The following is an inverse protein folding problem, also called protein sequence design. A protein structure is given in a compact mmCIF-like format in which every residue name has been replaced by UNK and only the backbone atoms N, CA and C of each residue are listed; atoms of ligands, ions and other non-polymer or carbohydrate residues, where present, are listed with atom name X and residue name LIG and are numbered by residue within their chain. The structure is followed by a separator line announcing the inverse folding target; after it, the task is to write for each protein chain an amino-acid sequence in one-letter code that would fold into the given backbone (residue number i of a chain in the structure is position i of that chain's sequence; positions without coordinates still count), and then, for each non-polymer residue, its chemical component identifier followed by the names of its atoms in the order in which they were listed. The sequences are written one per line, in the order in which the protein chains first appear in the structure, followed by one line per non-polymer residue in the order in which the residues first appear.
data_IF_992701131247
#
_entry.id   IF_992701131247
#
_cell.length_a   1.000
_cell.length_b   1.000
_cell.length_c   1.000
_cell.angle_alpha   90.00
_cell.angle_beta   90.00
_cell.angle_gamma   90.00
#
_symmetry.space_group_name_H-M   'P 1'
#
loop_
_entity.id
_entity.type
_entity.pdbx_description
1 polymer ?
#
# COMPACT_ATOMS: atom_id res chain seq x y z
N UNK A 1 13.97 8.54 16.03
CA UNK A 1 14.71 9.48 14.79
C UNK A 1 13.88 8.09 13.97
N UNK A 2 13.59 9.15 13.04
CA UNK A 2 12.99 8.24 11.64
C UNK A 2 14.21 7.69 10.75
N UNK A 3 13.49 6.52 10.71
CA UNK A 3 14.25 5.47 10.01
C UNK A 3 14.26 5.30 8.50
N UNK A 4 12.69 5.46 8.04
CA UNK A 4 11.89 5.73 6.64
C UNK A 4 11.10 6.20 6.53
N UNK A 5 10.49 6.27 4.97
CA UNK A 5 9.47 7.36 4.78
C UNK A 5 8.36 6.20 3.91
N UNK A 6 7.17 6.13 4.55
CA UNK A 6 6.84 5.26 3.82
C UNK A 6 5.52 5.81 2.85
N UNK A 7 5.19 5.78 1.81
CA UNK A 7 3.80 6.04 0.80
C UNK A 7 2.85 4.79 0.65
N UNK A 8 1.28 5.01 1.28
CA UNK A 8 0.86 3.91 0.62
C UNK A 8 -0.55 4.34 0.33
N UNK A 9 -0.76 3.67 -0.99
CA UNK A 9 -1.86 3.31 -1.16
C UNK A 9 -3.08 2.68 -0.15
N UNK A 10 -4.29 3.34 -0.28
CA UNK A 10 -5.72 2.38 0.20
C UNK A 10 -6.10 1.20 -0.38
N UNK A 11 -6.92 1.18 -1.69
CA UNK A 11 -7.52 0.36 -2.39
C UNK A 11 -6.30 -0.21 -2.92
N UNK A 12 -6.92 -1.76 -2.51
CA UNK A 12 -5.43 -3.17 -3.26
C UNK A 12 -4.53 -3.36 -1.76
N UNK A 13 -4.13 -2.30 -1.33
CA UNK A 13 -3.24 -2.28 -0.17
C UNK A 13 -3.40 -2.58 0.78
N UNK A 14 -4.43 -1.57 1.87
CA UNK A 14 -5.27 -2.14 2.98
C UNK A 14 -6.54 -2.24 2.81
N UNK A 15 -7.05 -1.46 2.30
CA UNK A 15 -8.94 -1.99 1.84
C UNK A 15 -8.02 -3.49 0.23
N UNK A 16 -8.75 -4.89 0.72
CA UNK A 16 -8.44 -5.93 0.19
C UNK A 16 -9.84 -6.02 -0.60
N UNK A 17 -9.77 -6.81 -2.08
CA UNK A 17 -11.13 -6.90 -2.95
C UNK A 17 -11.17 -8.84 -2.90
N UNK A 18 -11.41 -9.21 -1.86
CA UNK A 18 -11.71 -10.41 -1.20
C UNK A 18 -12.57 -11.29 -2.45
N UNK A 19 -12.66 -12.92 -2.90
CA UNK A 19 -13.39 -13.19 -3.40
C UNK A 19 -14.83 -13.10 -2.87
N UNK A 20 -15.83 -12.76 -3.18
CA UNK A 20 -17.30 -13.08 -2.67
C UNK A 20 -17.14 -14.78 -1.94
N UNK A 21 -17.05 -15.60 -2.50
CA UNK A 21 -17.53 -16.70 -1.74
C UNK A 21 -16.53 -17.11 -1.16
N UNK A 22 -15.19 -16.95 -0.55
CA UNK A 22 -14.17 -16.42 0.32
C UNK A 22 -14.74 -15.83 1.37
N UNK A 23 -15.30 -14.37 1.59
CA UNK A 23 -15.65 -13.98 2.44
C UNK A 23 -16.92 -14.71 3.06
N UNK A 24 -17.85 -15.25 2.16
CA UNK A 24 -19.10 -16.27 2.92
C UNK A 24 -18.76 -17.31 3.56
N UNK A 25 -17.60 -17.49 2.93
CA UNK A 25 -17.45 -18.86 3.32
C UNK A 25 -16.43 -18.72 5.08
N UNK A 26 -15.70 -17.88 5.67
CA UNK A 26 -15.09 -17.44 6.59
C UNK A 26 -13.92 -16.84 6.59
N UNK A 27 -14.00 -16.21 5.30
CA UNK A 27 -12.65 -15.43 4.78
C UNK A 27 -10.97 -16.13 4.57
N UNK A 28 -10.31 -15.42 5.10
CA UNK A 28 -8.79 -15.86 4.77
C UNK A 28 -8.64 -17.03 6.37
N UNK A 29 -7.41 -18.29 5.80
CA UNK A 29 -7.67 -19.05 6.40
C UNK A 29 -8.71 -20.53 6.40
N UNK A 30 -9.96 -19.75 6.21
CA UNK A 30 -11.30 -20.73 5.64
C UNK A 30 -11.42 -21.81 4.73
N UNK A 31 -10.22 -22.21 3.84
CA UNK A 31 -10.15 -22.43 2.35
C UNK A 31 -10.60 -24.49 2.46
N UNK A 32 -10.74 -24.97 3.03
CA UNK A 32 -11.02 -26.61 3.26
C UNK A 32 -11.85 -26.69 2.23
N UNK A 33 -12.77 -26.22 1.88
CA UNK A 33 -13.56 -26.43 1.07
C UNK A 33 -13.48 -26.05 -0.42
N UNK A 34 -12.66 -25.57 -1.00
CA UNK A 34 -11.93 -25.22 -2.29
C UNK A 34 -11.18 -26.70 -2.37
N UNK A 35 -11.15 -26.99 -3.95
CA UNK A 35 -10.59 -28.12 -4.57
C UNK A 35 -9.15 -27.77 -4.35
N UNK A 36 -8.49 -29.01 -4.36
CA UNK A 36 -7.09 -29.03 -4.61
C UNK A 36 -6.94 -28.54 -5.90
N UNK A 37 -5.50 -28.10 -5.09
CA UNK A 37 -5.06 -27.25 -6.78
C UNK A 37 -5.69 -25.61 -7.17
N UNK A 38 -6.89 -25.54 -6.55
CA UNK A 38 -7.32 -24.06 -6.26
C UNK A 38 -6.48 -23.14 -5.90
N UNK A 39 -6.00 -22.22 -6.75
CA UNK A 39 -5.29 -20.87 -6.40
C UNK A 39 -5.74 -20.18 -5.54
N UNK A 40 -6.95 -19.90 -4.88
CA UNK A 40 -6.99 -19.25 -4.18
C UNK A 40 -6.78 -19.98 -2.65
N UNK A 41 -6.72 -21.63 -2.65
CA UNK A 41 -6.44 -21.87 -1.77
C UNK A 41 -5.01 -21.62 -0.90
N UNK A 42 -3.99 -21.10 -1.45
CA UNK A 42 -2.73 -20.97 -1.29
C UNK A 42 -2.99 -19.11 -1.25
N UNK A 43 -3.19 -18.34 -1.88
CA UNK A 43 -3.95 -17.12 -2.10
C UNK A 43 -4.28 -16.45 -0.36
N UNK A 44 -5.50 -17.47 0.03
CA UNK A 44 -5.94 -17.12 1.47
C UNK A 44 -5.77 -18.05 2.29
N UNK A 45 -4.59 -18.73 2.53
CA UNK A 45 -4.28 -19.18 3.56
C UNK A 45 -3.66 -18.31 4.81
N UNK A 46 -3.54 -18.23 5.79
CA UNK A 46 -3.82 -17.50 7.16
C UNK A 46 -2.03 -17.39 7.23
N UNK A 47 -1.16 -18.25 6.34
CA UNK A 47 -0.11 -18.14 6.71
C UNK A 47 1.31 -16.60 5.99
N UNK A 48 0.08 -16.42 4.39
CA UNK A 48 0.13 -15.65 3.17
C UNK A 48 -0.33 -14.97 3.94
N UNK A 49 -1.74 -14.89 4.42
CA UNK A 49 -2.64 -13.12 4.12
C UNK A 49 -3.35 -13.01 5.60
N UNK A 50 -3.27 -11.70 5.87
CA UNK A 50 -3.56 -11.05 6.97
C UNK A 50 -5.15 -11.69 6.97
N UNK A 51 -5.80 -11.57 8.08
CA UNK A 51 -7.34 -12.01 8.53
C UNK A 51 -8.13 -10.55 8.36
N UNK A 52 -8.63 -10.72 7.37
CA UNK A 52 -9.80 -9.35 7.13
C UNK A 52 -10.54 -9.00 8.60
N UNK A 53 -10.17 -8.61 9.57
CA UNK A 53 -11.17 -8.30 10.54
C UNK A 53 -12.04 -7.30 10.19
N UNK A 54 -11.46 -6.20 9.98
CA UNK A 54 -12.50 -4.86 9.42
C UNK A 54 -13.30 -5.32 8.49
N UNK A 55 -14.22 -4.76 8.53
CA UNK A 55 -15.57 -4.86 7.51
C UNK A 55 -16.96 -3.58 7.48
N UNK A 56 -16.38 -2.41 6.97
CA UNK A 56 -17.49 -1.46 7.10
C UNK A 56 -17.76 -0.89 5.63
N UNK A 57 -18.90 -0.44 5.64
CA UNK A 57 -19.37 0.28 4.53
C UNK A 57 -19.17 2.05 5.02
N UNK A 58 -18.84 2.58 4.20
CA UNK A 58 -18.16 4.23 4.23
C UNK A 58 -18.64 4.67 3.13
N UNK A 59 -18.94 6.09 3.47
CA UNK A 59 -20.14 7.14 2.32
C UNK A 59 -19.24 8.41 2.10
N UNK A 60 -18.85 7.86 0.60
CA UNK A 60 -18.47 9.59 0.50
C UNK A 60 -19.05 10.46 -0.28
N UNK A 61 -18.87 11.72 -0.86
CA UNK A 61 -19.56 12.54 -2.00
C UNK A 61 -19.91 11.42 -3.32
N UNK A 62 -18.75 10.45 -3.21
CA UNK A 62 -18.93 9.80 -5.16
C UNK A 62 -19.78 8.60 -4.72
N UNK A 63 -20.31 8.17 -3.58
CA UNK A 63 -21.23 7.13 -3.10
C UNK A 63 -21.03 6.25 -1.86
N UNK A 64 -21.62 4.53 -2.09
CA UNK A 64 -21.28 3.74 -0.70
C UNK A 64 -20.12 2.69 -1.62
N UNK A 65 -19.05 2.53 -0.41
CA UNK A 65 -17.84 1.60 -0.42
C UNK A 65 -17.61 0.82 0.59
N UNK A 66 -17.75 -0.63 0.36
CA UNK A 66 -17.52 -2.05 1.34
C UNK A 66 -16.14 -1.66 1.45
N UNK A 67 -15.51 -1.88 2.55
CA UNK A 67 -14.14 -1.77 2.58
C UNK A 67 -13.94 -3.01 3.70
N UNK A 68 -12.41 -3.75 3.45
CA UNK A 68 -12.15 -4.92 4.11
C UNK A 68 -10.78 -4.63 4.26
N UNK A 69 -10.59 -4.90 5.66
CA UNK A 69 -8.85 -4.38 6.15
C UNK A 69 -8.75 -5.43 6.98
N UNK A 70 -7.05 -5.80 7.10
CA UNK A 70 -7.00 -6.10 8.35
C UNK A 70 -6.60 -5.34 9.91
N UNK A 71 -7.22 -5.70 10.48
CA UNK A 71 -7.13 -4.57 12.06
C UNK A 71 -5.59 -5.06 12.44
N UNK A 72 -4.80 -6.22 12.28
CA UNK A 72 -3.86 -6.40 12.86
C UNK A 72 -2.84 -5.68 11.67
N UNK A 73 -2.94 -5.89 10.59
CA UNK A 73 -1.51 -5.21 9.76
C UNK A 73 -1.64 -3.56 10.11
N UNK A 74 -2.99 -2.94 9.76
CA UNK A 74 -2.91 -1.70 9.70
C UNK A 74 -3.12 -0.67 11.53
N UNK A 75 -3.07 -2.16 12.55
CA UNK A 75 -2.43 -1.51 13.97
C UNK A 75 -0.68 -1.50 13.43
N UNK A 76 -0.39 -2.56 13.09
CA UNK A 76 1.25 -2.65 12.98
C UNK A 76 1.75 -1.10 12.27
N UNK A 77 1.03 -1.36 11.14
CA UNK A 77 1.48 0.27 9.99
C UNK A 77 1.48 1.00 11.02
N UNK A 78 0.52 1.70 11.62
CA UNK A 78 0.06 3.05 12.67
C UNK A 78 1.30 2.34 13.68
N UNK A 79 1.44 1.37 14.83
CA UNK A 79 2.52 1.86 15.62
C UNK A 79 3.89 2.02 15.19
N UNK A 80 3.94 1.65 13.68
CA UNK A 80 5.87 2.49 13.47
C UNK A 80 5.69 3.67 12.87
N UNK A 81 4.70 4.55 12.73
CA UNK A 81 4.54 5.69 12.58
C UNK A 81 4.64 6.45 14.03
N UNK A 82 3.18 5.90 15.02
CA UNK A 82 3.58 6.44 16.31
C UNK A 82 4.84 6.35 17.35
N UNK A 83 5.17 5.52 17.10
CA UNK A 83 6.64 5.19 17.51
C UNK A 83 7.65 6.45 16.90
N UNK A 84 7.54 7.07 15.72
CA UNK A 84 8.23 7.71 15.29
C UNK A 84 9.19 6.79 14.46
N UNK A 85 9.34 5.74 14.06
CA UNK A 85 10.31 4.69 13.64
C UNK A 85 10.13 5.44 11.86
N UNK A 86 8.86 5.68 11.04
CA UNK A 86 8.49 5.68 9.95
C UNK A 86 7.92 6.98 9.68
N UNK A 87 8.29 7.74 8.92
CA UNK A 87 7.28 8.72 7.99
C UNK A 87 6.23 8.47 7.21
N UNK A 88 4.95 7.98 7.68
CA UNK A 88 4.19 7.52 7.35
C UNK A 88 2.91 8.31 6.16
N UNK A 89 2.73 7.94 4.64
CA UNK A 89 2.32 9.02 4.06
C UNK A 89 1.14 8.53 3.02
N UNK A 90 -0.35 8.73 2.99
CA UNK A 90 -1.00 8.46 2.42
C UNK A 90 -0.89 9.01 1.02
N UNK A 91 -0.75 8.38 -0.29
CA UNK A 91 -1.10 8.53 -1.38
C UNK A 91 -2.05 7.85 -2.37
N UNK A 92 -3.27 8.06 -2.09
CA UNK A 92 -3.97 6.96 -2.63
C UNK A 92 -5.47 8.12 -3.20
N UNK A 93 -6.38 7.82 -4.15
CA UNK A 93 -7.05 8.55 -4.51
C UNK A 93 -8.29 9.04 -3.36
N UNK A 94 -8.40 8.59 -2.62
CA UNK A 94 -8.63 8.81 -1.06
C UNK A 94 -8.64 9.83 -0.47
N UNK A 95 -7.47 10.71 -0.94
CA UNK A 95 -6.78 11.98 -0.54
C UNK A 95 -8.11 13.03 0.73
N UNK A 96 -9.05 13.30 -0.26
CA UNK A 96 -9.88 14.40 0.61
C UNK A 96 -10.36 13.49 1.75
N UNK A 97 -10.06 12.15 1.99
CA UNK A 97 -11.10 11.60 2.98
C UNK A 97 -10.08 10.56 4.33
N UNK A 98 -8.84 10.91 3.65
CA UNK A 98 -8.22 10.47 4.48
C UNK A 98 -8.44 10.36 5.94
N UNK A 99 -8.03 11.63 6.52
CA UNK A 99 -8.02 12.39 7.92
C UNK A 99 -9.19 11.72 8.23
N UNK A 100 -10.34 12.06 7.40
CA UNK A 100 -12.23 12.30 8.12
C UNK A 100 -12.70 10.71 7.93
N UNK A 101 -11.95 10.09 7.44
CA UNK A 101 -12.80 8.48 7.09
C UNK A 101 -11.92 7.28 7.07
N UNK A 102 -10.70 7.57 6.44
CA UNK A 102 -9.90 6.36 6.67
C UNK A 102 -9.00 5.99 7.90
N UNK A 103 -8.89 7.46 8.70
CA UNK A 103 -7.61 7.65 10.07
C UNK A 103 -8.91 6.42 11.14
N UNK A 104 -9.74 7.16 11.07
CA UNK A 104 -10.67 7.20 12.10
C UNK A 104 -11.41 5.65 12.32
N UNK A 105 -11.28 5.27 11.00
CA UNK A 105 -12.16 4.01 10.43
C UNK A 105 -11.00 2.65 11.07
N UNK A 106 -9.40 2.91 10.51
CA UNK A 106 -8.62 2.23 10.62
C UNK A 106 -8.61 2.10 12.02
N UNK A 107 -8.58 2.75 12.84
CA UNK A 107 -7.99 3.55 14.22
C UNK A 107 -6.80 4.43 14.24
N UNK A 108 -6.86 4.99 13.43
CA UNK A 108 -5.39 6.27 13.34
C UNK A 108 -5.72 7.30 14.29
N UNK A 109 -4.64 7.79 14.26
CA UNK A 109 -3.92 8.77 14.84
C UNK A 109 -4.15 10.06 13.79
N UNK A 110 -5.36 10.94 12.92
CA UNK A 110 -5.13 12.03 12.02
C UNK A 110 -4.07 12.87 11.81
N UNK A 111 -3.58 13.07 13.19
CA UNK A 111 -2.19 13.84 13.49
C UNK A 111 -0.96 13.19 12.94
N UNK A 112 -0.86 11.96 12.92
CA UNK A 112 0.59 11.14 13.09
C UNK A 112 0.40 11.11 11.31
N UNK A 113 -0.51 10.40 10.61
CA UNK A 113 -0.62 10.19 8.97
C UNK A 113 -0.27 11.73 8.09
N UNK A 114 0.24 11.74 7.15
CA UNK A 114 0.25 12.88 6.22
C UNK A 114 -0.41 12.03 5.07
N UNK A 115 -1.32 13.28 4.04
CA UNK A 115 -2.02 12.74 2.93
C UNK A 115 -1.01 13.77 2.04
N UNK A 116 -0.72 12.74 1.11
CA UNK A 116 -0.25 14.09 -0.14
C UNK A 116 -1.71 14.40 -1.45
N UNK A 117 -1.12 15.21 -1.67
CA UNK A 117 -2.11 15.99 -2.54
C UNK A 117 -1.55 15.68 -3.70
N UNK A 118 -1.74 15.06 -4.90
CA UNK A 118 -1.38 14.25 -6.31
C UNK A 118 -2.30 15.02 -7.02
N UNK A 119 -3.37 15.14 -6.98
CA UNK A 119 -4.70 15.66 -7.89
C UNK A 119 -5.64 16.75 -7.22
N UNK A 120 -5.93 17.07 -7.98
CA UNK A 120 -7.49 17.97 -7.29
C UNK A 120 -8.54 17.38 -7.37
N UNK A 121 -9.46 16.96 -6.12
CA UNK A 121 -10.30 16.26 -5.54
C UNK A 121 -11.45 16.83 -6.84
N UNK A 122 -11.92 18.42 -6.71
CA UNK A 122 -12.88 18.88 -7.51
C UNK A 122 -12.59 18.48 -8.91
N UNK A 123 -11.83 19.04 -9.38
CA UNK A 123 -11.63 18.75 -10.95
C UNK A 123 -11.58 17.20 -11.46
N UNK A 124 -11.17 16.80 -10.47
CA UNK A 124 -10.46 15.50 -11.04
C UNK A 124 -8.74 15.52 -11.94
N UNK A 125 -8.36 16.58 -11.95
CA UNK A 125 -7.52 17.15 -12.69
C UNK A 125 -6.06 16.29 -11.75
N UNK A 126 -5.56 15.66 -12.58
CA UNK A 126 -4.38 14.82 -11.64
C UNK A 126 -3.10 15.91 -12.05
N UNK A 127 -2.60 16.32 -10.70
CA UNK A 127 -1.27 17.12 -11.10
C UNK A 127 -0.06 16.15 -11.39
N UNK A 128 0.15 16.36 -13.02
CA UNK A 128 0.93 16.49 -13.52
C UNK A 128 1.84 14.67 -14.23
N UNK A 129 1.69 13.63 -13.75
CA UNK A 129 2.00 12.64 -13.54
C UNK A 129 1.09 11.25 -12.66
N UNK A 130 0.39 11.23 -12.31
CA UNK A 130 0.07 10.36 -11.23
C UNK A 130 0.96 10.14 -9.50
N UNK A 131 0.84 9.18 -8.92
CA UNK A 131 1.01 8.72 -8.23
C UNK A 131 3.13 9.10 -8.01
N UNK A 132 3.39 8.31 -8.76
CA UNK A 132 4.71 7.86 -9.36
C UNK A 132 5.39 9.52 -9.20
N UNK A 133 4.85 10.54 -9.84
CA UNK A 133 6.03 12.19 -9.40
C UNK A 133 6.03 12.38 -8.19
N UNK A 134 4.87 12.45 -7.18
CA UNK A 134 5.65 12.18 -5.83
C UNK A 134 6.45 11.30 -5.07
N UNK A 135 6.79 10.25 -5.45
CA UNK A 135 7.77 9.57 -5.37
C UNK A 135 8.85 10.17 -5.85
N UNK A 136 9.53 10.13 -6.77
CA UNK A 136 10.36 10.95 -7.71
C UNK A 136 10.52 12.54 -7.47
N UNK A 137 9.47 12.97 -6.62
CA UNK A 137 9.94 14.45 -5.94
C UNK A 137 10.80 14.37 -4.64
N UNK A 138 10.15 13.17 -3.94
CA UNK A 138 10.71 12.89 -2.83
C UNK A 138 11.98 12.33 -2.87
N UNK A 139 12.20 11.25 -4.23
CA UNK A 139 13.75 10.66 -4.12
C UNK A 139 14.57 11.95 -4.55
N UNK A 140 14.29 12.97 -5.28
CA UNK A 140 15.22 14.00 -5.44
C UNK A 140 15.35 15.10 -4.40
N UNK A 141 14.70 14.89 -3.63
CA UNK A 141 14.73 15.65 -2.06
C UNK A 141 15.50 15.13 -1.19
N UNK A 142 15.49 13.67 -0.79
CA UNK A 142 16.27 12.95 -0.46
C UNK A 142 17.83 12.81 -1.09
N UNK A 143 18.25 13.05 -2.49
CA UNK A 143 19.41 13.01 -2.76
C UNK A 143 20.29 14.43 -2.05
N UNK A 144 19.48 15.88 -1.55
CA UNK A 144 19.21 16.90 -1.43
C UNK A 144 20.20 16.63 -0.06
N UNK A 145 19.60 15.92 0.77
CA UNK A 145 19.83 15.32 2.62
C UNK A 145 20.96 15.24 2.63
N UNK A 146 21.37 15.16 4.06
CA UNK A 146 23.32 14.85 4.53
C UNK A 146 22.69 13.24 4.62
N UNK A 147 21.80 13.26 5.22
CA UNK A 147 21.12 11.58 6.03
C UNK A 147 19.70 11.20 5.14
N UNK A 148 19.88 10.73 4.07
CA UNK A 148 18.80 10.60 3.15
C UNK A 148 17.93 9.40 3.48
N UNK A 149 16.50 9.58 4.07
CA UNK A 149 15.66 8.27 4.06
C UNK A 149 15.33 7.58 2.99
N UNK A 150 15.17 6.05 3.93
CA UNK A 150 15.00 5.26 2.36
C UNK A 150 13.22 5.26 2.33
N UNK A 151 13.13 4.88 1.18
CA UNK A 151 11.56 5.11 0.58
C UNK A 151 11.00 3.92 0.69
N UNK A 152 10.00 3.58 1.00
CA UNK A 152 9.26 2.43 0.99
C UNK A 152 7.80 3.07 0.37
N UNK A 153 7.34 2.44 -1.50
CA UNK A 153 5.90 2.75 -1.93
C UNK A 153 5.20 1.66 -1.91
N UNK A 154 3.87 1.38 -1.57
CA UNK A 154 3.00 0.79 -1.23
C UNK A 154 1.90 0.80 -2.53
N UNK A 155 1.50 0.19 -4.01
CA UNK A 155 0.78 0.39 -4.53
C UNK A 155 0.43 -1.16 -5.50
N UNK A 156 -0.73 -0.95 -5.56
CA UNK A 156 -1.15 -2.44 -6.11
C UNK A 156 -0.78 -2.13 -8.12
N UNK A 157 -1.56 -0.91 -8.31
CA UNK A 157 -1.50 -0.64 -9.37
C UNK A 157 -0.58 -0.11 -9.93
N UNK A 158 0.44 1.30 -9.49
CA UNK A 158 1.57 1.99 -10.07
C UNK A 158 2.26 1.34 -9.90
N UNK A 159 2.77 0.55 -8.51
CA UNK A 159 4.57 -0.45 -8.52
C UNK A 159 4.82 -1.39 -9.36
N UNK A 160 5.29 -1.00 -10.28
CA UNK A 160 5.47 -1.55 -11.98
C UNK A 160 7.06 -1.61 -12.28
N UNK A 161 7.14 -2.22 -13.09
CA UNK A 161 8.88 -2.25 -13.76
C UNK A 161 8.90 -0.88 -14.28
N UNK A 162 8.00 -0.40 -14.99
CA UNK A 162 8.01 0.84 -15.38
C UNK A 162 8.76 1.81 -14.64
N UNK A 163 7.88 2.12 -13.52
CA UNK A 163 8.06 2.87 -12.39
C UNK A 163 9.32 2.59 -11.68
N UNK A 164 9.60 1.67 -11.87
CA UNK A 164 11.47 1.28 -11.07
C UNK A 164 12.09 1.91 -11.94
N UNK A 165 11.67 1.34 -13.26
CA UNK A 165 13.19 2.14 -13.98
C UNK A 165 13.23 3.56 -14.16
N UNK A 166 11.94 4.35 -14.13
CA UNK A 166 11.84 6.05 -13.68
C UNK A 166 12.53 6.35 -12.41
N UNK A 167 12.29 5.85 -11.30
CA UNK A 167 13.06 5.87 -10.09
C UNK A 167 14.32 5.65 -10.13
N UNK A 168 15.01 4.25 -10.89
CA UNK A 168 16.01 4.37 -10.62
C UNK A 168 17.32 5.18 -11.57
N UNK A 169 16.52 5.45 -12.92
CA UNK A 169 17.26 6.30 -13.93
C UNK A 169 17.85 8.05 -12.72
N UNK A 170 16.99 8.51 -12.11
CA UNK A 170 16.85 9.32 -10.52
C UNK A 170 18.55 9.10 -9.71
N UNK A 171 18.80 8.20 -9.69
CA UNK A 171 20.06 7.65 -8.86
C UNK A 171 19.69 7.74 -7.38
N UNK A 172 18.88 6.88 -6.77
CA UNK A 172 18.89 7.49 -5.49
C UNK A 172 19.47 7.55 -4.39
N UNK A 173 19.71 8.42 -3.50
CA UNK A 173 20.90 8.45 -2.33
C UNK A 173 20.67 7.64 -1.49
N UNK A 174 19.31 6.76 -1.20
CA UNK A 174 18.74 5.91 -0.27
C UNK A 174 17.83 5.01 -0.95
N UNK A 175 18.02 3.36 -0.41
CA UNK A 175 17.21 2.73 -1.14
C UNK A 175 15.88 2.96 -1.09
N UNK A 176 14.83 2.42 -2.28
CA UNK A 176 14.03 2.79 -2.50
C UNK A 176 12.96 1.24 -2.62
N UNK A 177 12.01 0.79 -1.69
CA UNK A 177 11.38 -0.66 -1.92
C UNK A 177 10.11 -0.34 -2.49
N UNK A 178 9.70 -0.65 -3.80
CA UNK A 178 8.52 -0.94 -4.54
C UNK A 178 7.95 -2.31 -4.09
N UNK A 179 6.78 -2.30 -3.31
CA UNK A 179 5.80 -3.16 -3.09
C UNK A 179 4.25 -3.30 -3.74
N UNK A 180 3.97 -4.47 -4.22
CA UNK A 180 2.72 -4.42 -5.43
C UNK A 180 1.65 -5.40 -4.85
N UNK A 181 0.89 -5.43 -4.02
CA UNK A 181 0.40 -6.27 -3.30
C UNK A 181 -0.51 -7.20 -4.25
N UNK A 182 -1.08 -8.75 -3.90
CA UNK A 182 -2.22 -8.71 -4.68
C UNK A 182 -3.18 -8.35 -3.87
N UNK A 183 -4.03 -7.66 -4.89
CA UNK A 183 -5.31 -6.74 -4.59
C UNK A 183 -7.06 -7.38 -3.80
N UNK A 184 -6.66 -8.64 -3.90
CA UNK A 184 -7.43 -9.89 -3.29
C UNK A 184 -7.09 -9.74 -1.62
N UNK A 185 -6.08 -9.38 -1.29
CA UNK A 185 -5.51 -10.09 0.30
C UNK A 185 -4.74 -8.79 0.36
N UNK A 186 -4.50 -7.23 0.23
CA UNK A 186 -3.99 -6.60 -0.11
C UNK A 186 -2.05 -7.04 0.38
N UNK A 187 -1.71 -5.80 1.50
CA UNK A 187 -0.40 -6.16 1.73
C UNK A 187 -0.16 -8.19 2.21
N UNK A 188 0.47 -8.88 1.89
CA UNK A 188 0.99 -10.34 2.49
C UNK A 188 2.11 -10.12 3.64
N UNK A 189 1.57 -11.80 4.36
CA UNK A 189 2.67 -11.55 5.78
C UNK A 189 3.91 -12.01 5.14
N UNK A 190 4.42 -11.95 4.20
CA UNK A 190 5.51 -12.09 3.47
C UNK A 190 6.17 -10.66 2.95
N UNK A 191 5.34 -10.01 2.58
CA UNK A 191 5.45 -8.39 1.97
C UNK A 191 5.80 -7.57 3.18
N UNK A 192 4.63 -7.57 4.45
CA UNK A 192 4.62 -6.71 5.86
C UNK A 192 6.17 -7.34 6.29
N UNK A 193 6.91 -8.64 6.32
CA UNK A 193 8.30 -8.79 7.16
C UNK A 193 9.39 -8.31 5.73
N UNK A 194 9.26 -7.84 4.96
CA UNK A 194 10.10 -7.36 4.08
C UNK A 194 9.89 -6.12 4.31
N UNK A 195 8.85 -5.40 4.05
CA UNK A 195 8.76 -3.70 4.81
C UNK A 195 9.30 -3.87 6.10
N UNK A 196 8.81 -4.46 7.24
CA UNK A 196 9.97 -4.58 8.30
C UNK A 196 11.71 -4.44 8.41
N UNK A 197 11.83 -5.07 7.62
CA UNK A 197 13.34 -5.63 7.68
C UNK A 197 13.70 -4.82 6.67
N UNK A 198 13.51 -3.99 5.63
CA UNK A 198 13.72 -2.82 4.93
C UNK A 198 14.02 -1.77 5.85
N UNK A 199 13.24 -1.53 6.46
CA UNK A 199 13.14 -0.12 7.69
C UNK A 199 14.24 -0.56 8.79
N UNK A 200 14.44 -2.01 9.26
CA UNK A 200 15.39 -2.14 10.46
C UNK A 200 16.74 -2.25 9.51
N UNK A 201 16.98 -2.54 8.74
CA UNK A 201 18.18 -2.05 7.77
C UNK A 201 18.06 -2.02 6.35
N UNK A 202 18.17 -0.87 5.65
CA UNK A 202 17.81 -0.98 4.17
C UNK A 202 19.03 -1.27 3.79
N UNK A 203 20.31 -1.41 3.72
CA UNK A 203 21.86 -0.75 3.76
C UNK A 203 22.07 -2.37 2.67
N UNK A 204 21.56 -3.85 2.99
CA UNK A 204 21.79 -4.74 2.10
C UNK A 204 20.88 -4.61 0.73
N UNK A 205 19.74 -3.85 0.23
CA UNK A 205 18.81 -3.95 -0.63
C UNK A 205 19.41 -3.25 -1.66
N UNK A 206 19.11 -3.64 -2.90
CA UNK A 206 19.52 -2.56 -4.34
C UNK A 206 18.94 -1.02 -4.24
N UNK A 207 19.35 -0.25 -4.74
CA UNK A 207 18.85 1.38 -4.92
C UNK A 207 17.26 1.51 -5.16
N UNK A 208 16.87 0.26 -5.91
CA UNK A 208 15.62 0.26 -6.25
C UNK A 208 15.11 -0.92 -6.62
N UNK A 209 14.10 -1.75 -5.49
CA UNK A 209 13.77 -3.19 -5.48
C UNK A 209 11.86 -3.24 -5.64
N UNK A 210 12.05 -4.14 -6.22
CA UNK A 210 10.20 -3.74 -6.86
C UNK A 210 9.91 -5.38 -6.49
N UNK A 211 8.89 -5.62 -5.02
CA UNK A 211 8.38 -6.84 -5.00
C UNK A 211 6.75 -7.22 -5.40
N UNK A 212 6.51 -7.87 -6.09
CA UNK A 212 5.17 -7.82 -7.00
C UNK A 212 5.02 -9.20 -6.37
N UNK A 213 3.40 -9.47 -6.00
CA UNK A 213 2.55 -10.81 -5.62
C UNK A 213 1.38 -10.27 -6.36
N UNK A 214 1.07 -9.67 -7.16
CA UNK A 214 -0.16 -9.60 -7.79
C UNK A 214 0.00 -10.62 -9.32
N UNK A 215 -0.76 -11.25 -9.26
CA UNK A 215 -0.61 -12.18 -10.63
C UNK A 215 -1.40 -11.94 -12.03
N UNK A 216 -2.09 -10.75 -11.59
CA UNK A 216 -3.00 -10.11 -12.68
C UNK A 216 -1.84 -9.90 -13.51
N UNK A 217 -1.17 -10.14 -14.65
CA UNK A 217 -0.89 -9.92 -15.72
C UNK A 217 -1.22 -8.34 -16.10
N UNK A 218 -0.13 -7.33 -16.58
CA UNK A 218 -0.90 -5.92 -17.34
C UNK A 218 -2.01 -6.12 -17.91
N UNK A 219 -3.31 -6.21 -17.34
CA UNK A 219 -4.36 -5.29 -18.65
C UNK A 219 -3.83 -4.41 -18.57
N UNK A 220 -3.91 -3.95 -19.88
CA UNK A 220 -4.02 -3.28 -20.55
C UNK A 220 -5.19 -1.69 -20.04
N UNK A 221 -4.53 -0.60 -19.39
CA UNK A 221 -5.42 0.64 -18.85
C UNK A 221 -6.84 0.16 -18.79
N UNK A 222 -7.36 -0.46 -17.43
CA UNK A 222 -9.33 -0.06 -17.34
C UNK A 222 -9.14 1.70 -17.26
N UNK A 223 -9.44 2.14 -18.24
CA UNK A 223 -10.08 3.31 -18.34
C UNK A 223 -11.09 3.29 -17.84
N UNK A 224 -10.79 3.90 -16.33
CA UNK A 224 -11.69 4.13 -15.27
C UNK A 224 -12.58 5.64 -15.76
N UNK A 225 -14.16 5.16 -15.84
CA UNK A 225 -14.75 6.08 -16.08
C UNK A 225 -14.96 7.30 -14.88
#
# INVERSE_FOLDING_TARGET
MVRAVIYTDFDGVLNAFPDDKVLRRGGVGHTQWLKEGDPRKELYDSVRAFPLTGNEQVRTGHGRFRVHWSRELAGMMHDLALSGTVELNWLTTWQPYCSRVLDPMLGWDPRIERTVVWYDPVTNERRWTGKLAEIMSRVRFERRQQEPLPIVWIDDEECCFSAKMQIESLEPAAPVLMVRPDERIGISRRQWQLIYDFIDDSSGFLPVSLDEESTVRDHAAHVGL
#
